data_IF_931383546746
#
_entry.id   IF_931383546746
#
_cell.length_a   1.000
_cell.length_b   1.000
_cell.length_c   1.000
_cell.angle_alpha   90.00
_cell.angle_beta   90.00
_cell.angle_gamma   90.00
#
_symmetry.space_group_name_H-M   'P 1'
#
loop_
_entity.id
_entity.type
_entity.pdbx_description
1 polymer ?
#
# COMPACT_ATOMS: atom_id res chain seq x y z
N UNK A 1 -45.15 11.73 3.71
CA UNK A 1 -43.67 12.09 3.64
C UNK A 1 -43.01 11.10 4.02
N UNK A 2 -42.53 9.90 3.61
CA UNK A 2 -42.13 9.06 3.59
C UNK A 2 -40.94 8.35 2.85
N UNK A 3 -40.79 9.25 1.40
CA UNK A 3 -40.00 9.06 0.94
C UNK A 3 -38.55 9.91 1.16
N UNK A 4 -38.47 11.37 1.70
CA UNK A 4 -37.60 12.28 1.25
C UNK A 4 -36.65 11.55 3.48
N UNK A 5 -37.25 11.07 4.29
CA UNK A 5 -36.72 9.95 5.44
C UNK A 5 -35.62 8.60 4.68
N UNK A 6 -36.09 8.18 3.64
CA UNK A 6 -35.24 6.64 3.12
C UNK A 6 -34.56 7.66 2.08
N UNK A 7 -33.96 8.43 1.66
CA UNK A 7 -33.42 9.23 0.88
C UNK A 7 -31.61 10.11 1.91
N UNK A 8 -32.41 10.26 2.90
CA UNK A 8 -31.35 11.01 4.14
C UNK A 8 -30.32 9.72 4.44
N UNK A 9 -31.28 8.81 4.95
CA UNK A 9 -30.78 7.28 5.03
C UNK A 9 -29.63 6.85 4.66
N UNK A 10 -29.56 7.04 2.90
CA UNK A 10 -28.63 6.73 2.05
C UNK A 10 -27.53 7.66 2.14
N UNK A 11 -27.81 8.74 1.79
CA UNK A 11 -26.70 9.69 2.25
C UNK A 11 -26.12 10.11 3.57
N UNK A 12 -26.55 9.93 4.66
CA UNK A 12 -25.75 9.55 6.11
C UNK A 12 -24.76 8.09 5.94
N UNK A 13 -25.74 7.28 5.74
CA UNK A 13 -24.66 6.11 5.64
C UNK A 13 -23.34 6.18 4.82
N UNK A 14 -23.80 6.80 4.16
CA UNK A 14 -21.97 7.07 2.46
C UNK A 14 -20.70 8.15 3.45
N UNK A 15 -22.08 9.26 4.43
CA UNK A 15 -20.84 10.38 5.18
C UNK A 15 -20.68 9.74 6.41
N UNK A 16 -21.24 8.98 7.10
CA UNK A 16 -20.92 8.50 8.62
C UNK A 16 -19.71 6.99 8.40
N UNK A 17 -19.34 6.81 7.20
CA UNK A 17 -18.49 6.11 6.51
C UNK A 17 -17.02 5.54 6.44
N UNK A 18 -17.21 7.31 6.77
CA UNK A 18 -15.42 8.07 7.02
C UNK A 18 -15.20 8.25 8.59
N UNK A 19 -16.35 8.52 9.05
CA UNK A 19 -16.21 8.68 10.60
C UNK A 19 -15.78 7.48 11.28
N UNK A 20 -16.33 6.48 10.94
CA UNK A 20 -16.35 4.91 11.60
C UNK A 20 -15.38 4.05 11.26
N UNK A 21 -13.69 4.82 10.98
CA UNK A 21 -12.64 4.39 10.83
C UNK A 21 -12.62 2.60 10.40
N UNK A 22 -13.02 2.55 9.23
CA UNK A 22 -13.14 1.53 8.56
C UNK A 22 -11.91 1.46 7.82
N UNK A 23 -10.68 1.36 8.50
CA UNK A 23 -9.48 0.78 7.81
C UNK A 23 -9.43 -0.54 7.10
N UNK A 24 -10.25 -0.79 5.90
CA UNK A 24 -9.79 -1.75 5.24
C UNK A 24 -8.50 -1.75 4.99
N UNK A 25 -8.09 -2.80 5.38
CA UNK A 25 -6.67 -3.54 5.77
C UNK A 25 -6.40 -3.54 3.84
N UNK A 26 -6.32 -3.54 2.64
CA UNK A 26 -5.62 -3.35 1.93
C UNK A 26 -4.92 -5.10 1.33
N UNK A 27 -5.74 -5.92 1.15
CA UNK A 27 -4.79 -7.04 1.10
C UNK A 27 -4.29 -6.64 -0.40
N UNK A 28 -2.78 -6.51 -0.59
CA UNK A 28 -1.89 -6.56 -1.47
C UNK A 28 -1.34 -7.79 -2.34
N UNK A 29 -1.09 -8.10 -3.42
CA UNK A 29 -0.63 -9.06 -3.99
C UNK A 29 0.80 -9.18 -3.47
N UNK A 30 1.62 -10.18 -3.35
CA UNK A 30 2.65 -10.53 -2.92
C UNK A 30 3.73 -9.63 -3.66
N UNK A 31 4.55 -8.88 -2.59
CA UNK A 31 5.27 -8.12 -3.41
C UNK A 31 4.83 -6.33 -3.59
N UNK A 32 3.78 -6.04 -3.32
CA UNK A 32 3.32 -4.91 -3.56
C UNK A 32 2.34 -4.38 -1.95
N UNK A 33 2.62 -3.10 -2.05
CA UNK A 33 2.01 -2.55 -0.70
C UNK A 33 1.97 -1.20 -0.36
N UNK A 34 1.22 -0.27 0.67
CA UNK A 34 1.05 0.80 0.23
C UNK A 34 -0.84 1.24 -0.09
N UNK A 35 -1.06 2.40 0.11
CA UNK A 35 -2.97 2.71 -0.35
C UNK A 35 -2.81 2.34 -2.00
N UNK A 36 -3.85 1.07 -1.97
CA UNK A 36 -3.97 0.69 -3.31
C UNK A 36 -3.24 -0.11 -4.05
N UNK A 37 -2.09 -0.54 -3.19
CA UNK A 37 -1.16 -1.54 -3.78
C UNK A 37 -0.20 -1.19 -4.72
N UNK A 38 0.06 0.25 -4.84
CA UNK A 38 0.91 0.89 -5.70
C UNK A 38 2.46 0.94 -5.27
N UNK A 39 2.66 0.80 -4.43
CA UNK A 39 4.20 0.62 -4.59
C UNK A 39 5.28 -1.21 -4.37
N UNK A 40 5.62 -1.56 -5.65
CA UNK A 40 6.23 -2.19 -5.56
C UNK A 40 7.72 -3.04 -4.79
N UNK A 41 8.05 -3.75 -3.68
CA UNK A 41 8.86 -4.11 -2.92
C UNK A 41 9.96 -4.45 -3.59
N UNK A 42 11.29 -4.86 -3.63
CA UNK A 42 12.30 -5.58 -3.94
C UNK A 42 13.21 -6.20 -2.90
N UNK A 43 12.55 -7.13 -2.00
CA UNK A 43 13.34 -7.90 -1.39
C UNK A 43 14.06 -8.78 -1.68
N UNK A 44 15.10 -9.53 -1.06
CA UNK A 44 16.73 -10.12 -1.29
C UNK A 44 15.93 -11.66 -2.11
N UNK A 45 16.42 -12.26 -2.76
CA UNK A 45 15.63 -13.83 -3.33
C UNK A 45 14.51 -13.95 -3.85
N UNK A 46 13.82 -12.44 -4.59
CA UNK A 46 12.68 -12.46 -5.01
C UNK A 46 12.01 -12.52 -3.89
N UNK A 47 11.66 -12.52 -2.68
CA UNK A 47 10.53 -12.55 -1.73
C UNK A 47 9.92 -11.56 -1.39
N UNK A 48 8.65 -11.55 -1.46
CA UNK A 48 7.62 -10.86 -1.57
C UNK A 48 7.64 -9.73 -0.19
N UNK A 49 7.19 -8.92 -0.05
CA UNK A 49 7.27 -8.17 1.44
C UNK A 49 5.65 -8.62 1.59
N UNK A 50 5.91 -8.33 3.19
CA UNK A 50 4.92 -8.36 4.04
C UNK A 50 3.52 -7.39 3.82
N UNK A 51 2.40 -7.33 4.35
CA UNK A 51 1.59 -5.48 4.03
C UNK A 51 1.91 -4.12 4.62
N UNK A 52 3.08 -4.74 5.31
CA UNK A 52 3.95 -2.88 5.87
C UNK A 52 5.22 -3.01 4.75
N UNK A 53 5.13 -4.14 3.54
CA UNK A 53 6.09 -3.31 2.83
C UNK A 53 7.72 -3.80 3.30
N UNK A 54 7.67 -4.67 4.47
CA UNK A 54 8.88 -4.88 5.34
C UNK A 54 9.79 -6.05 4.20
N UNK A 55 10.57 -6.27 4.34
CA UNK A 55 10.92 -7.61 3.86
C UNK A 55 12.51 -8.00 5.15
N UNK A 56 12.59 -9.68 5.50
CA UNK A 56 13.05 -9.93 6.69
C UNK A 56 14.11 -10.26 6.11
N UNK A 57 14.84 -10.59 5.14
CA UNK A 57 16.12 -10.54 4.73
C UNK A 57 17.06 -9.57 3.61
N UNK A 58 16.49 -8.17 4.38
CA UNK A 58 16.48 -6.93 3.28
C UNK A 58 16.12 -7.03 2.48
N UNK A 59 17.33 -5.82 1.33
CA UNK A 59 16.98 -5.41 0.39
C UNK A 59 17.81 -6.50 -0.61
N UNK A 60 17.05 -6.62 -2.13
CA UNK A 60 17.78 -6.86 -3.21
C UNK A 60 19.31 -6.04 -3.50
N UNK A 61 20.13 -6.29 -3.83
CA UNK A 61 21.98 -5.83 -4.15
C UNK A 61 22.03 -4.48 -4.84
N UNK A 62 20.25 -4.43 -5.64
CA UNK A 62 19.96 -2.77 -6.28
C UNK A 62 19.78 -2.29 -5.80
N UNK A 63 18.75 -2.36 -4.71
CA UNK A 63 17.34 -1.47 -3.88
C UNK A 63 17.35 -1.26 -2.75
N UNK A 64 16.99 -0.61 -2.03
CA UNK A 64 17.12 0.15 -1.31
C UNK A 64 15.55 1.37 -0.36
N UNK A 65 16.03 1.51 1.04
CA UNK A 65 14.63 1.97 1.20
C UNK A 65 14.12 1.51 2.54
N UNK A 66 13.20 1.85 3.14
CA UNK A 66 12.62 1.05 3.84
C UNK A 66 11.99 0.00 3.53
N UNK A 67 11.26 -0.14 2.89
CA UNK A 67 10.57 -1.29 1.89
C UNK A 67 11.34 -1.79 0.23
N UNK A 68 12.43 -1.21 0.14
CA UNK A 68 13.14 -1.97 -0.62
C UNK A 68 12.79 -1.02 -1.97
N UNK A 69 12.37 -0.20 -2.27
CA UNK A 69 11.07 0.45 -3.22
C UNK A 69 11.83 1.45 -4.22
N UNK A 70 13.26 1.65 -3.71
CA UNK A 70 14.37 2.65 -4.69
C UNK A 70 15.32 2.18 -5.33
N UNK A 71 15.52 1.92 -6.25
CA UNK A 71 16.03 1.02 -7.38
C UNK A 71 17.95 2.17 -6.49
N UNK A 72 18.88 1.53 -6.62
CA UNK A 72 20.30 2.34 -6.28
C UNK A 72 20.28 2.08 -8.16
N UNK A 73 20.54 3.67 -8.19
CA UNK A 73 20.99 4.01 -9.22
C UNK A 73 23.01 4.10 -9.43
N UNK A 74 22.78 2.90 -10.40
CA UNK A 74 24.07 2.81 -10.37
C UNK A 74 24.80 3.97 -11.26
N UNK A 75 25.13 4.71 -10.22
CA UNK A 75 26.41 6.08 -10.63
C UNK A 75 27.42 5.41 -11.27
N UNK A 76 27.82 4.84 -12.15
CA UNK A 76 28.71 4.87 -12.93
C UNK A 76 29.57 6.07 -13.37
N UNK A 77 30.42 6.75 -12.48
CA UNK A 77 31.40 7.37 -12.76
C UNK A 77 32.33 6.54 -13.64
N UNK A 78 31.84 6.28 -14.98
CA UNK A 78 32.99 6.07 -15.94
C UNK A 78 33.74 6.87 -15.80
N UNK A 79 35.07 6.65 -14.92
CA UNK A 79 36.40 7.63 -15.05
C UNK A 79 37.10 7.17 -16.47
#
# INVERSE_FOLDING_TARGET
MGFYLCNVISVVILFSVCFSGICIAQQCDQGWFGVGCQFQCHCAGNAGCGQSGTCSDGCDPQWFGPACQYGKIRLIVRN
#
